data_IF_490708459198
#
_entry.id   IF_490708459198
#
_cell.length_a   1.000
_cell.length_b   1.000
_cell.length_c   1.000
_cell.angle_alpha   90.00
_cell.angle_beta   90.00
_cell.angle_gamma   90.00
#
_symmetry.space_group_name_H-M   'P 1'
#
loop_
_entity.id
_entity.type
_entity.pdbx_description
1 polymer ?
#
# COMPACT_ATOMS: atom_id res chain seq x y z
N UNK A 1 -11.77 2.75 -25.73
CA UNK A 1 -11.00 4.02 -26.66
C UNK A 1 -9.87 4.79 -26.02
N UNK A 2 -9.32 5.00 -26.83
CA UNK A 2 -7.91 5.41 -26.36
C UNK A 2 -8.26 7.05 -25.47
N UNK A 3 -8.91 7.57 -25.76
CA UNK A 3 -10.14 8.67 -25.15
C UNK A 3 -10.49 8.38 -23.90
N UNK A 4 -10.73 6.96 -23.23
CA UNK A 4 -11.04 7.03 -22.11
C UNK A 4 -9.95 7.45 -20.57
N UNK A 5 -10.01 8.41 -19.69
CA UNK A 5 -9.08 9.01 -18.85
C UNK A 5 -9.07 7.52 -17.70
N UNK A 6 -9.79 6.40 -17.52
CA UNK A 6 -8.78 4.69 -17.54
C UNK A 6 -8.12 4.19 -18.14
N UNK A 7 -7.51 4.55 -19.26
CA UNK A 7 -6.93 4.39 -20.28
C UNK A 7 -5.66 4.53 -20.10
N UNK A 8 -5.62 5.93 -19.65
CA UNK A 8 -4.10 6.56 -19.13
C UNK A 8 -3.84 6.22 -18.67
N UNK A 9 -4.40 6.54 -17.10
CA UNK A 9 -4.14 5.49 -15.63
C UNK A 9 -3.58 3.83 -16.04
N UNK A 10 -4.14 3.00 -16.62
CA UNK A 10 -3.77 1.76 -16.91
C UNK A 10 -2.59 1.06 -17.48
N UNK A 11 -2.14 2.42 -18.47
CA UNK A 11 -0.70 2.42 -19.52
C UNK A 11 0.65 2.07 -18.45
N UNK A 12 1.27 1.55 -18.50
CA UNK A 12 2.61 1.63 -18.50
C UNK A 12 3.47 1.28 -19.58
N UNK A 13 3.85 2.82 -19.50
CA UNK A 13 4.87 3.19 -20.84
C UNK A 13 6.49 3.03 -19.79
N UNK A 14 7.33 2.94 -21.42
CA UNK A 14 9.12 2.97 -20.82
C UNK A 14 8.99 3.75 -19.66
N UNK A 15 8.50 5.01 -20.05
CA UNK A 15 8.97 6.30 -18.80
C UNK A 15 8.16 6.28 -17.68
N UNK A 16 6.83 6.12 -17.84
CA UNK A 16 6.60 5.77 -16.56
C UNK A 16 7.38 4.44 -15.51
N UNK A 17 7.56 3.42 -16.33
CA UNK A 17 8.58 2.68 -15.66
C UNK A 17 9.56 2.97 -14.97
N UNK A 18 10.10 4.02 -15.63
CA UNK A 18 11.58 4.70 -15.37
C UNK A 18 10.70 5.51 -13.76
N UNK A 19 9.95 6.42 -13.87
CA UNK A 19 9.55 7.07 -12.70
C UNK A 19 9.11 6.06 -11.69
N UNK A 20 8.89 4.72 -11.59
CA UNK A 20 8.29 3.86 -10.67
C UNK A 20 9.65 3.41 -10.30
N UNK A 21 10.83 3.25 -10.98
CA UNK A 21 11.91 2.40 -10.24
C UNK A 21 12.86 3.71 -9.50
N UNK A 22 12.61 5.38 -9.86
CA UNK A 22 12.76 6.48 -9.12
C UNK A 22 12.55 6.09 -7.78
N UNK A 23 10.99 5.94 -8.01
CA UNK A 23 10.23 6.17 -6.53
C UNK A 23 10.91 5.51 -5.61
N UNK A 24 10.73 3.85 -6.06
CA UNK A 24 11.43 2.69 -5.42
C UNK A 24 12.61 3.06 -4.78
N UNK A 25 13.61 4.21 -5.51
CA UNK A 25 14.51 4.27 -4.52
C UNK A 25 14.58 5.17 -4.16
N UNK A 26 13.74 6.11 -3.99
CA UNK A 26 13.76 7.42 -3.22
C UNK A 26 13.08 6.28 -1.93
N UNK A 27 12.24 5.81 -1.88
CA UNK A 27 11.93 4.82 -0.52
C UNK A 27 13.12 3.90 -0.10
N UNK A 28 13.79 3.54 -1.04
CA UNK A 28 15.36 2.59 -0.45
C UNK A 28 16.21 3.21 0.12
N UNK A 29 16.53 4.86 -0.37
CA UNK A 29 17.04 5.98 0.74
C UNK A 29 16.41 6.48 1.69
N UNK A 30 15.54 6.42 2.13
CA UNK A 30 14.92 6.82 3.40
C UNK A 30 15.31 6.17 4.18
N UNK A 31 14.84 6.96 5.40
CA UNK A 31 15.73 6.10 6.82
C UNK A 31 14.62 5.29 7.37
N UNK A 32 15.44 4.52 7.76
CA UNK A 32 14.55 3.21 8.89
C UNK A 32 13.49 3.22 9.35
N UNK A 33 12.02 3.55 9.30
CA UNK A 33 11.30 3.81 10.77
C UNK A 33 10.90 3.00 11.86
N UNK A 34 11.68 1.66 11.55
CA UNK A 34 11.69 0.60 12.75
C UNK A 34 12.86 1.27 13.76
N UNK A 35 12.72 0.30 14.92
CA UNK A 35 13.07 0.77 15.99
C UNK A 35 14.05 1.70 16.61
N UNK A 36 13.10 2.99 16.14
CA UNK A 36 13.26 4.66 16.29
C UNK A 36 12.40 4.67 18.24
N UNK A 37 13.37 4.93 19.23
CA UNK A 37 13.33 5.74 19.99
C UNK A 37 12.09 6.93 19.71
N UNK A 38 10.56 6.80 20.09
CA UNK A 38 9.68 7.91 20.20
C UNK A 38 10.19 8.98 21.21
N UNK A 39 9.98 8.27 22.68
CA UNK A 39 9.50 8.59 23.49
C UNK A 39 10.72 7.77 24.63
N UNK A 40 11.51 8.56 25.84
CA UNK A 40 12.13 7.99 26.89
C UNK A 40 11.84 8.11 28.07
N UNK A 41 11.64 7.60 29.09
CA UNK A 41 11.02 8.26 30.57
C UNK A 41 12.22 7.49 31.32
N UNK A 42 11.78 8.53 32.55
CA UNK A 42 12.60 7.28 33.62
C UNK A 42 11.80 8.11 35.32
N UNK A 43 11.54 6.74 35.68
CA UNK A 43 10.43 6.78 36.83
C UNK A 43 11.03 6.96 38.17
N UNK A 44 10.80 8.46 38.70
CA UNK A 44 11.62 8.30 40.33
C UNK A 44 12.24 6.52 40.92
N UNK A 45 11.77 5.54 40.57
CA UNK A 45 12.05 4.52 41.20
C UNK A 45 13.41 3.49 40.11
N UNK A 46 13.91 4.60 39.07
CA UNK A 46 14.57 3.86 38.29
C UNK A 46 14.22 3.55 37.13
N UNK A 47 12.93 2.81 36.85
CA UNK A 47 12.23 2.17 35.61
C UNK A 47 12.86 3.22 34.48
N UNK A 48 13.39 1.81 33.41
CA UNK A 48 13.44 3.14 31.93
C UNK A 48 12.37 2.67 31.07
N UNK A 49 11.63 3.19 30.56
CA UNK A 49 10.45 3.25 29.74
C UNK A 49 10.72 3.89 28.55
N UNK A 50 10.42 3.20 27.31
CA UNK A 50 10.74 3.25 25.93
C UNK A 50 9.93 3.08 25.25
N UNK A 51 9.25 4.21 24.16
CA UNK A 51 8.58 3.83 23.28
C UNK A 51 8.88 3.68 21.70
N UNK A 52 8.66 2.60 21.63
CA UNK A 52 9.74 2.21 20.21
C UNK A 52 8.94 1.91 19.20
N UNK A 53 9.00 2.22 17.72
CA UNK A 53 8.67 2.21 16.85
C UNK A 53 9.04 0.80 16.04
N UNK A 54 7.55 0.02 15.72
CA UNK A 54 7.49 -1.17 15.07
C UNK A 54 6.32 -1.37 14.13
N UNK A 55 6.90 -2.35 13.54
CA UNK A 55 6.08 -2.82 11.62
C UNK A 55 4.53 -3.01 12.46
N UNK A 56 3.58 -2.43 11.88
CA UNK A 56 1.90 -2.94 11.94
C UNK A 56 1.52 -4.53 12.09
N UNK A 57 2.20 -5.26 10.76
CA UNK A 57 2.05 -6.39 10.81
C UNK A 57 1.74 -6.75 9.34
N UNK A 58 0.68 -7.75 9.14
CA UNK A 58 0.34 -8.03 7.33
C UNK A 58 -0.83 -6.13 7.49
N UNK A 59 -0.49 -5.65 6.31
CA UNK A 59 -1.35 -5.08 5.88
C UNK A 59 -2.17 -5.20 4.42
N UNK A 60 -3.54 -5.34 4.77
CA UNK A 60 -4.30 -5.12 3.27
C UNK A 60 -4.48 -4.12 2.60
N UNK A 61 -4.31 -3.75 1.37
CA UNK A 61 -4.60 -2.79 0.63
C UNK A 61 -5.41 -2.89 -0.94
N UNK A 62 -6.31 -2.06 -0.50
CA UNK A 62 -7.55 -2.54 -1.69
C UNK A 62 -7.25 -1.43 -2.87
N UNK A 63 -7.31 -1.15 -3.93
CA UNK A 63 -7.01 -0.37 -4.77
C UNK A 63 -7.59 -0.50 -6.23
N UNK A 64 -7.79 0.53 -6.67
CA UNK A 64 -8.63 0.51 -8.17
C UNK A 64 -7.70 1.01 -8.98
N UNK A 65 -8.03 0.46 -10.52
CA UNK A 65 -7.07 0.87 -11.99
C UNK A 65 -5.27 2.05 -11.94
N UNK A 66 -4.74 1.55 -11.40
CA UNK A 66 -3.24 2.18 -10.98
C UNK A 66 -2.78 1.03 -10.75
N UNK A 67 -1.61 0.13 -11.68
CA UNK A 67 -0.66 -1.01 -11.45
C UNK A 67 0.66 -0.30 -11.00
N UNK A 68 0.98 0.93 -10.84
CA UNK A 68 1.90 1.46 -10.16
C UNK A 68 1.84 1.24 -9.09
N UNK A 69 0.64 1.63 -7.96
CA UNK A 69 0.61 1.05 -6.74
C UNK A 69 1.01 0.06 -6.41
N UNK A 70 0.93 -1.03 -7.18
CA UNK A 70 1.32 -2.40 -6.61
C UNK A 70 2.87 -1.67 -6.10
N UNK A 71 4.10 -1.81 -6.63
CA UNK A 71 5.37 -0.83 -6.48
C UNK A 71 5.31 -0.27 -5.60
N UNK A 72 4.79 0.86 -5.63
CA UNK A 72 4.71 1.67 -4.48
C UNK A 72 4.40 0.85 -3.22
N UNK A 73 3.24 0.78 -3.11
CA UNK A 73 2.89 0.19 -1.57
C UNK A 73 3.99 -0.98 -1.14
N UNK A 74 4.05 -2.24 -2.00
CA UNK A 74 5.63 -3.48 -2.01
C UNK A 74 6.29 -2.14 -1.42
N UNK A 75 7.24 -1.63 -1.86
CA UNK A 75 8.17 -0.54 -1.61
C UNK A 75 8.37 -0.26 -0.13
N UNK A 76 7.21 0.49 0.24
CA UNK A 76 6.42 1.27 1.49
C UNK A 76 6.91 -0.23 2.06
N UNK A 77 5.86 -1.13 2.20
CA UNK A 77 5.54 -2.09 3.32
C UNK A 77 7.19 -2.70 3.53
N UNK A 78 7.87 -3.10 2.60
CA UNK A 78 9.04 -3.74 2.42
C UNK A 78 9.99 -2.76 4.01
N UNK A 79 10.17 -1.45 3.33
CA UNK A 79 11.14 -1.14 3.98
C UNK A 79 10.26 -0.22 5.33
N UNK A 80 9.15 -0.64 5.79
CA UNK A 80 8.59 -0.51 6.44
C UNK A 80 8.55 -1.87 8.27
N UNK A 81 8.80 -2.91 7.50
CA UNK A 81 9.15 -3.74 7.75
C UNK A 81 7.49 -4.91 8.07
N UNK A 82 6.67 -4.50 6.99
CA UNK A 82 5.44 -5.34 7.29
C UNK A 82 5.11 -6.20 5.78
N UNK A 83 4.62 -6.83 6.36
CA UNK A 83 4.28 -7.71 4.58
C UNK A 83 2.60 -7.47 4.04
N UNK A 84 2.36 -7.21 3.05
CA UNK A 84 1.65 -6.60 2.54
C UNK A 84 0.40 -7.85 1.45
N UNK A 85 -0.47 -7.39 1.33
CA UNK A 85 -1.84 -8.29 0.77
C UNK A 85 -2.46 -7.54 -0.16
N UNK A 86 -2.34 -7.94 -1.35
CA UNK A 86 -2.54 -6.75 -2.31
C UNK A 86 -4.08 -7.37 -3.21
N UNK A 87 -4.70 -6.34 -3.52
CA UNK A 87 -6.24 -6.47 -4.07
C UNK A 87 -6.65 -5.23 -4.86
N UNK A 88 -5.95 -5.33 -6.16
CA UNK A 88 -6.30 -4.88 -7.44
C UNK A 88 -7.79 -4.84 -8.14
N UNK A 89 -7.83 -3.95 -8.63
CA UNK A 89 -9.26 -3.76 -9.74
C UNK A 89 -9.25 -4.45 -10.69
N UNK A 90 -9.99 -5.80 -11.29
CA UNK A 90 -9.99 -6.20 -12.30
C UNK A 90 -9.61 -6.29 -13.77
N UNK A 91 -9.96 -4.03 -13.86
CA UNK A 91 -9.30 -3.57 -14.94
C UNK A 91 -7.42 -3.68 -14.90
N UNK A 92 -7.15 -3.66 -14.14
CA UNK A 92 -5.41 -3.65 -13.92
C UNK A 92 -4.60 -5.63 -14.20
N UNK A 93 -5.81 -6.36 -14.01
CA UNK A 93 -5.05 -7.93 -12.89
C UNK A 93 -4.31 -8.14 -13.91
N UNK A 94 -4.09 -8.24 -15.05
CA UNK A 94 -2.67 -8.87 -16.05
C UNK A 94 -1.61 -7.99 -15.47
N UNK A 95 -1.29 -6.68 -15.57
CA UNK A 95 -0.45 -6.27 -15.41
C UNK A 95 -0.16 -6.12 -13.42
N UNK A 96 -1.11 -6.17 -12.64
CA UNK A 96 -0.56 -6.68 -10.88
C UNK A 96 -0.31 -7.70 -11.15
N UNK A 97 -0.75 -8.80 -11.79
CA UNK A 97 0.34 -10.13 -11.78
C UNK A 97 1.48 -10.24 -12.39
N UNK A 98 1.46 -9.34 -13.46
CA UNK A 98 3.26 -9.39 -13.88
C UNK A 98 4.22 -8.32 -12.78
N UNK A 99 3.73 -7.56 -12.32
CA UNK A 99 3.99 -6.81 -11.21
C UNK A 99 4.58 -7.81 -10.20
N UNK A 100 3.77 -8.48 -9.84
CA UNK A 100 4.19 -9.58 -8.71
C UNK A 100 4.88 -10.81 -8.73
N UNK A 101 5.06 -11.15 -10.55
CA UNK A 101 5.71 -11.61 -10.72
C UNK A 101 7.40 -11.44 -10.49
N UNK A 102 7.70 -10.15 -11.31
CA UNK A 102 8.63 -9.46 -11.21
C UNK A 102 9.68 -9.34 -9.95
N UNK A 103 8.72 -8.84 -8.65
CA UNK A 103 8.67 -8.65 -7.33
C UNK A 103 8.91 -10.08 -6.89
N UNK A 104 8.25 -11.56 -6.90
CA UNK A 104 8.52 -12.36 -6.66
C UNK A 104 10.20 -12.69 -7.15
N UNK A 105 10.24 -12.67 -8.28
CA UNK A 105 11.31 -12.93 -8.70
C UNK A 105 12.59 -12.45 -8.14
N UNK A 106 13.06 -11.13 -7.65
CA UNK A 106 13.51 -9.75 -7.39
C UNK A 106 13.97 -10.83 -5.57
N UNK A 107 12.93 -10.99 -5.37
CA UNK A 107 12.87 -11.45 -3.88
C UNK A 107 13.74 -13.10 -3.31
N UNK A 108 13.10 -14.11 -4.44
CA UNK A 108 14.05 -15.13 -4.49
C UNK A 108 15.82 -15.03 -4.81
N UNK A 109 15.57 -13.88 -6.15
CA UNK A 109 17.21 -13.60 -6.09
C UNK A 109 18.00 -13.32 -4.83
N UNK A 110 17.25 -12.40 -3.90
CA UNK A 110 17.65 -12.16 -2.60
C UNK A 110 17.74 -13.07 -1.32
N UNK A 111 16.92 -14.10 -1.62
CA UNK A 111 16.65 -15.06 -0.56
C UNK A 111 15.71 -14.53 0.07
N UNK A 112 14.75 -13.84 0.01
CA UNK A 112 13.96 -13.35 0.54
C UNK A 112 12.50 -13.94 0.35
N UNK A 113 11.70 -14.22 1.37
CA UNK A 113 10.01 -15.06 1.46
C UNK A 113 9.01 -13.94 0.72
N UNK A 114 9.33 -15.19 -0.09
CA UNK A 114 8.12 -14.29 -1.39
C UNK A 114 6.72 -14.10 -0.52
N UNK A 115 6.08 -14.74 -0.04
CA UNK A 115 4.86 -14.82 0.62
C UNK A 115 4.86 -13.29 1.75
N UNK A 116 5.44 -12.10 2.16
CA UNK A 116 5.80 -10.95 2.02
C UNK A 116 5.09 -10.50 1.57
N UNK A 117 4.72 -10.70 0.24
CA UNK A 117 3.62 -10.01 -0.67
C UNK A 117 2.66 -10.62 -1.46
N UNK A 118 1.71 -10.72 -1.40
CA UNK A 118 0.70 -12.05 -1.86
C UNK A 118 -0.44 -10.55 -2.49
N UNK A 119 -0.61 -11.02 -3.99
CA UNK A 119 -1.62 -10.77 -4.79
C UNK A 119 -3.32 -11.35 -4.84
N UNK A 120 -4.36 -10.82 -4.18
CA UNK A 120 -5.75 -11.87 -3.99
C UNK A 120 -6.33 -12.01 -5.27
N UNK A 121 -7.19 -12.57 -5.83
CA UNK A 121 -7.99 -12.79 -7.04
C UNK A 121 -9.12 -11.34 -7.08
N UNK A 122 -9.22 -11.01 -8.28
CA UNK A 122 -9.35 -9.68 -8.73
C UNK A 122 -11.13 -9.88 -8.40
N UNK A 123 -11.94 -10.54 -7.68
CA UNK A 123 -13.38 -10.55 -7.82
C UNK A 123 -13.57 -10.27 -6.06
N UNK A 124 -15.47 -10.46 -6.34
CA UNK A 124 -15.84 -9.64 -4.73
C UNK A 124 -15.37 -10.37 -3.53
N UNK A 125 -15.81 -11.39 -4.08
CA UNK A 125 -15.33 -12.85 -2.79
C UNK A 125 -14.15 -12.33 -2.03
N UNK A 126 -12.85 -12.34 -3.08
CA UNK A 126 -12.12 -12.26 -2.10
C UNK A 126 -11.56 -10.56 -1.38
N UNK A 127 -12.46 -9.67 -1.61
CA UNK A 127 -12.67 -8.48 -1.29
C UNK A 127 -12.87 -8.86 0.37
N UNK A 128 -14.57 -9.36 0.23
CA UNK A 128 -15.24 -9.13 1.49
C UNK A 128 -14.37 -10.06 2.66
N UNK A 129 -13.62 -11.47 1.99
CA UNK A 129 -12.62 -12.26 3.15
C UNK A 129 -11.83 -11.57 3.97
N UNK A 130 -11.15 -10.30 2.96
CA UNK A 130 -9.90 -9.62 3.28
C UNK A 130 -10.38 -8.87 3.85
N UNK A 131 -11.85 -8.01 4.17
CA UNK A 131 -12.48 -6.82 5.01
C UNK A 131 -12.43 -8.09 6.07
N UNK A 132 -12.88 -9.01 5.86
CA UNK A 132 -13.30 -9.19 8.02
C UNK A 132 -11.97 -10.37 8.11
N UNK A 133 -10.78 -10.54 7.70
CA UNK A 133 -9.57 -11.73 7.65
C UNK A 133 -9.16 -10.79 9.25
N UNK A 134 -10.11 -10.43 10.15
CA UNK A 134 -8.50 -10.11 11.66
C UNK A 134 -7.99 -10.76 12.12
N UNK A 135 -7.96 -12.09 11.78
CA UNK A 135 -6.60 -13.52 12.46
C UNK A 135 -5.31 -13.22 11.34
N UNK A 136 -5.51 -12.52 10.40
CA UNK A 136 -4.35 -12.34 9.54
C UNK A 136 -3.72 -11.29 8.88
N UNK A 137 -5.23 -10.06 8.91
CA UNK A 137 -4.62 -9.02 8.30
C UNK A 137 -5.13 -8.04 9.75
N UNK A 138 -3.58 -6.92 10.05
CA UNK A 138 -3.93 -6.10 10.81
C UNK A 138 -4.44 -4.84 10.43
N UNK A 139 -4.10 -4.36 9.00
CA UNK A 139 -4.79 -3.09 8.71
C UNK A 139 -4.72 -2.97 7.14
N UNK A 140 -6.11 -2.73 7.39
CA UNK A 140 -6.08 -2.32 5.83
C UNK A 140 -6.13 -0.78 5.08
N UNK A 141 -6.13 -0.18 4.18
CA UNK A 141 -5.43 0.94 3.36
C UNK A 141 -6.24 0.98 2.14
N UNK A 142 -7.13 1.90 2.15
CA UNK A 142 -8.47 1.27 0.56
C UNK A 142 -7.78 2.13 -0.03
N UNK A 143 -7.33 2.66 -1.39
CA UNK A 143 -6.91 3.46 -1.95
C UNK A 143 -7.79 3.52 -3.27
N UNK A 144 -8.39 4.55 -3.31
CA UNK A 144 -9.38 4.98 -4.85
C UNK A 144 -10.30 5.85 -5.32
N UNK A 145 -11.69 5.60 -6.02
CA UNK A 145 -12.92 6.45 -5.44
C UNK A 145 -13.14 6.40 -3.98
N UNK A 146 -14.50 7.62 -4.16
CA UNK A 146 -14.83 7.83 -2.43
C UNK A 146 -16.10 6.62 -2.24
N UNK A 147 -16.55 6.11 -3.22
CA UNK A 147 -17.28 4.81 -3.27
C UNK A 147 -16.71 3.63 -2.66
N UNK A 148 -15.04 3.48 -3.02
CA UNK A 148 -14.13 1.95 -2.57
C UNK A 148 -13.88 2.59 -0.98
N UNK A 149 -13.82 3.82 -0.90
CA UNK A 149 -13.18 4.19 0.67
C UNK A 149 -14.21 3.99 1.52
N UNK A 150 -15.83 4.32 1.08
CA UNK A 150 -16.82 4.43 2.09
C UNK A 150 -17.09 2.92 2.21
N UNK A 151 -17.24 2.15 1.25
CA UNK A 151 -17.59 0.43 1.38
C UNK A 151 -16.33 0.23 1.88
N UNK A 152 -15.17 0.24 1.96
CA UNK A 152 -14.42 -0.48 2.63
C UNK A 152 -14.70 0.07 4.51
N UNK A 153 -14.77 1.38 4.93
CA UNK A 153 -15.19 1.62 6.20
C UNK A 153 -16.14 0.96 6.65
N UNK A 154 -17.40 0.82 5.57
CA UNK A 154 -18.73 0.37 6.09
C UNK A 154 -18.73 -1.08 6.54
N UNK A 155 -18.01 -1.97 5.97
CA UNK A 155 -17.82 -3.12 5.84
C UNK A 155 -16.65 -3.91 6.59
N UNK A 156 -15.67 -3.60 6.82
CA UNK A 156 -14.51 -4.08 7.41
C UNK A 156 -14.68 -4.24 8.81
N UNK A 157 -13.82 -5.45 9.35
CA UNK A 157 -14.23 -5.31 10.86
C UNK A 157 -12.24 -5.38 11.13
N UNK A 158 -11.66 -5.77 10.33
CA UNK A 158 -10.26 -5.06 10.19
C UNK A 158 -10.55 -3.79 10.14
N UNK A 159 -9.19 -2.92 11.27
CA UNK A 159 -8.91 -1.67 11.37
C UNK A 159 -8.90 -0.71 10.27
N UNK A 160 -9.36 -0.03 9.59
CA UNK A 160 -9.04 0.58 8.66
C UNK A 160 -8.68 2.41 8.30
N UNK A 161 -6.84 2.52 8.31
CA UNK A 161 -7.05 4.07 7.84
C UNK A 161 -7.13 4.41 6.77
N UNK A 162 -7.93 4.98 6.26
CA UNK A 162 -8.02 6.12 5.23
C UNK A 162 -7.80 7.45 5.14
N UNK A 163 -7.32 8.04 3.79
CA UNK A 163 -7.10 9.41 3.48
C UNK A 163 -8.68 9.90 3.07
N UNK A 164 -8.69 11.27 3.87
CA UNK A 164 -9.84 11.83 3.28
C UNK A 164 -10.45 12.81 2.23
N UNK A 165 -11.31 12.42 1.42
CA UNK A 165 -11.34 13.45 0.09
C UNK A 165 -10.38 13.89 -0.12
N UNK A 166 -9.85 14.18 -0.61
CA UNK A 166 -9.35 15.02 -1.80
C UNK A 166 -9.91 16.68 -1.66
N UNK A 167 -9.81 17.35 -1.87
CA UNK A 167 -10.71 18.90 -1.45
C UNK A 167 -9.74 19.31 -2.74
N UNK A 168 -10.12 19.95 -3.68
CA UNK A 168 -9.08 20.88 -4.72
C UNK A 168 -9.65 22.51 -4.25
N UNK A 169 -8.79 23.04 -4.63
CA UNK A 169 -8.92 24.74 -3.99
C UNK A 169 -8.82 25.21 -5.28
N UNK A 170 -9.85 26.19 -6.19
CA UNK A 170 -9.21 27.04 -7.00
C UNK A 170 -9.18 28.40 -6.64
N UNK A 171 -8.26 29.27 -6.67
CA UNK A 171 -8.05 30.84 -6.48
C UNK A 171 -7.75 31.66 -7.17
N UNK A 172 -9.04 32.29 -7.71
CA UNK A 172 -8.97 33.42 -8.29
C UNK A 172 -8.40 34.82 -7.94
N UNK A 173 -7.28 35.59 -8.36
CA UNK A 173 -7.00 36.79 -7.99
C UNK A 173 -7.13 37.61 -9.25
N UNK A 174 -7.66 38.51 -8.62
CA UNK A 174 -8.81 40.21 -9.68
C UNK A 174 -7.55 40.72 -10.10
N UNK A 175 -5.84 40.36 -10.35
CA UNK A 175 -5.20 40.92 -11.21
C UNK A 175 -4.88 40.22 -12.35
#
# INVERSE_FOLDING_TARGET
PSTDPKYDRLKLTKSRLQDIAADIRNVAALPSPLGKVLKENVLPNGLKIKRVSVPFGVIGIIYEARPNVSFDVFSLCLKSGNACILKGGSDADYSNRAIISVIHEVLEHFNVDTHIVELLPADREATAELLHANDYVDLIIPRGSSSLINFVRQNATVPVIETGAGVCHTFFDRY
#
